data_IF_979344624353
#
_entry.id   IF_979344624353
#
_cell.length_a   1.000
_cell.length_b   1.000
_cell.length_c   1.000
_cell.angle_alpha   90.00
_cell.angle_beta   90.00
_cell.angle_gamma   90.00
#
_symmetry.space_group_name_H-M   'P 1'
#
loop_
_entity.id
_entity.type
_entity.pdbx_description
1 polymer ?
#
# COMPACT_ATOMS: atom_id res chain seq x y z
N UNK A 1 -10.66 -32.31 -39.66
CA UNK A 1 -10.66 -30.84 -38.84
C UNK A 1 -10.21 -30.73 -37.51
N UNK A 2 -8.88 -30.25 -37.50
CA UNK A 2 -7.73 -30.35 -36.18
C UNK A 2 -8.01 -29.37 -35.50
N UNK A 3 -7.66 -29.54 -34.37
CA UNK A 3 -7.64 -27.84 -33.59
C UNK A 3 -6.13 -27.23 -34.02
N UNK A 4 -6.99 -25.92 -34.05
CA UNK A 4 -5.66 -25.06 -34.26
C UNK A 4 -4.18 -24.53 -32.84
N UNK A 5 -3.62 -24.56 -33.08
CA UNK A 5 -2.74 -24.36 -32.32
C UNK A 5 -2.39 -23.14 -32.05
N UNK A 6 -2.37 -22.95 -30.42
CA UNK A 6 -2.83 -21.56 -30.03
C UNK A 6 -0.93 -21.04 -29.79
N UNK A 7 -1.06 -19.63 -31.38
CA UNK A 7 0.40 -19.09 -31.27
C UNK A 7 0.65 -18.61 -30.17
N UNK A 8 1.57 -19.15 -29.84
CA UNK A 8 2.72 -18.94 -28.38
C UNK A 8 3.19 -17.53 -28.66
N UNK A 9 3.19 -16.67 -27.54
CA UNK A 9 3.46 -15.12 -27.43
C UNK A 9 5.22 -14.83 -27.89
N UNK A 10 5.05 -14.09 -28.68
CA UNK A 10 6.72 -13.98 -29.54
C UNK A 10 7.54 -13.76 -28.19
N UNK A 11 8.26 -14.62 -28.12
CA UNK A 11 9.56 -14.55 -27.16
C UNK A 11 10.69 -13.20 -27.83
N UNK A 12 10.51 -12.70 -26.93
CA UNK A 12 11.63 -11.45 -27.04
C UNK A 12 12.72 -11.85 -27.65
N UNK A 13 13.26 -11.62 -28.49
CA UNK A 13 14.27 -11.83 -29.41
C UNK A 13 15.33 -12.05 -28.33
N UNK A 14 17.03 -12.64 -28.74
CA UNK A 14 18.03 -12.97 -28.02
C UNK A 14 18.58 -11.56 -27.42
N UNK A 15 18.45 -10.14 -27.61
CA UNK A 15 18.50 -9.16 -27.42
C UNK A 15 17.84 -8.28 -25.99
N UNK A 16 16.45 -9.35 -25.24
CA UNK A 16 16.04 -8.65 -24.83
C UNK A 16 16.13 -8.40 -23.25
N UNK A 17 16.89 -7.36 -22.47
CA UNK A 17 16.98 -7.42 -20.95
C UNK A 17 16.12 -8.30 -20.60
N UNK A 18 16.58 -9.16 -19.38
CA UNK A 18 15.92 -9.91 -18.79
C UNK A 18 14.76 -9.43 -18.01
N UNK A 19 14.79 -8.00 -17.66
CA UNK A 19 13.35 -7.48 -16.95
C UNK A 19 12.26 -7.21 -17.51
N UNK A 20 12.46 -7.40 -19.28
CA UNK A 20 11.48 -7.58 -20.20
C UNK A 20 10.75 -8.67 -20.43
N UNK A 21 11.40 -9.94 -19.64
CA UNK A 21 11.24 -11.00 -20.11
C UNK A 21 9.69 -11.40 -19.64
N UNK A 22 8.71 -11.90 -20.24
CA UNK A 22 6.91 -12.38 -20.46
C UNK A 22 6.96 -13.43 -19.87
N UNK A 23 6.62 -13.90 -18.87
CA UNK A 23 6.80 -14.86 -18.28
C UNK A 23 5.55 -15.50 -18.27
N UNK A 24 4.70 -16.57 -18.13
CA UNK A 24 3.40 -17.07 -17.57
C UNK A 24 3.47 -16.57 -16.01
N UNK A 25 2.43 -16.29 -15.49
CA UNK A 25 2.78 -15.51 -13.76
C UNK A 25 1.96 -16.69 -12.84
N UNK A 26 2.79 -17.96 -12.74
CA UNK A 26 2.47 -18.83 -11.65
C UNK A 26 2.74 -18.69 -10.78
N UNK A 27 4.03 -17.81 -10.16
CA UNK A 27 4.74 -17.28 -9.12
C UNK A 27 4.73 -15.97 -8.87
N UNK A 28 4.19 -15.40 -8.07
CA UNK A 28 4.04 -13.94 -7.62
C UNK A 28 4.35 -13.54 -6.96
N UNK A 29 5.18 -12.43 -6.73
CA UNK A 29 5.67 -11.20 -5.22
C UNK A 29 4.97 -9.93 -4.73
N UNK A 30 4.14 -9.86 -4.71
CA UNK A 30 3.71 -8.86 -4.12
C UNK A 30 4.29 -7.94 -2.56
N UNK A 31 4.17 -6.42 -3.40
CA UNK A 31 4.84 -5.82 -1.82
C UNK A 31 4.36 -4.55 -1.44
N UNK A 32 3.56 -4.85 -0.78
CA UNK A 32 2.69 -4.03 -0.11
C UNK A 32 3.36 -2.97 0.45
N UNK A 33 2.69 -1.79 0.72
CA UNK A 33 3.43 -0.88 1.39
C UNK A 33 2.50 -0.39 2.48
N UNK A 34 2.86 -0.78 3.66
CA UNK A 34 2.14 -0.66 4.84
C UNK A 34 2.90 0.81 5.79
N UNK A 35 1.91 1.16 6.72
CA UNK A 35 2.58 2.23 7.93
C UNK A 35 3.79 1.69 9.32
N UNK A 36 4.80 1.92 9.74
CA UNK A 36 5.21 1.76 10.94
C UNK A 36 3.67 2.14 12.24
N UNK A 37 3.33 2.72 12.44
CA UNK A 37 2.71 3.89 12.98
C UNK A 37 1.25 3.66 12.87
N UNK A 38 0.13 3.29 13.83
CA UNK A 38 -1.37 3.08 13.74
C UNK A 38 -1.79 4.49 13.49
N UNK A 39 -3.01 4.78 14.01
CA UNK A 39 -3.78 5.50 13.66
C UNK A 39 -4.11 6.45 12.58
N UNK A 40 -3.76 5.92 11.51
CA UNK A 40 -3.79 6.53 10.23
C UNK A 40 -5.29 5.81 9.75
N UNK A 41 -6.31 5.33 10.40
CA UNK A 41 -7.70 5.63 9.82
C UNK A 41 -7.62 4.12 9.09
N UNK A 42 -8.53 3.99 8.11
CA UNK A 42 -8.42 2.61 6.85
C UNK A 42 -7.12 2.61 6.41
N UNK A 43 -6.12 3.26 6.38
CA UNK A 43 -4.98 3.26 5.43
C UNK A 43 -4.29 1.84 5.61
N UNK A 44 -3.54 0.93 6.53
CA UNK A 44 -3.72 -0.24 6.02
C UNK A 44 -4.53 -1.33 6.05
N UNK A 45 -5.59 -1.34 6.60
CA UNK A 45 -6.40 -1.93 6.43
C UNK A 45 -7.21 -2.10 4.58
N UNK A 46 -7.09 -1.06 4.14
CA UNK A 46 -7.45 -0.84 2.65
C UNK A 46 -6.64 -1.58 1.99
N UNK A 47 -5.43 -1.57 1.96
CA UNK A 47 -3.73 -1.96 1.57
C UNK A 47 -4.16 -3.96 1.98
N UNK A 48 -4.27 -4.42 2.85
CA UNK A 48 -4.78 -5.36 3.29
C UNK A 48 -6.02 -5.92 2.17
N UNK A 49 -7.16 -5.26 2.23
CA UNK A 49 -8.22 -5.68 1.62
C UNK A 49 -8.07 -5.99 0.05
N UNK A 50 -7.31 -4.71 -0.54
CA UNK A 50 -6.68 -4.64 -1.89
C UNK A 50 -5.76 -6.25 -1.99
N UNK A 51 -4.90 -6.23 -1.60
CA UNK A 51 -3.54 -7.44 -1.57
C UNK A 51 -4.70 -8.49 -1.68
N UNK A 52 -5.62 -8.95 -0.62
CA UNK A 52 -6.30 -10.04 -0.30
C UNK A 52 -7.46 -10.50 -1.92
N UNK A 53 -7.99 -9.49 -2.47
CA UNK A 53 -8.68 -9.20 -3.16
C UNK A 53 -8.22 -9.68 -4.58
N UNK A 54 -6.95 -9.08 -5.00
CA UNK A 54 -6.36 -9.34 -6.07
C UNK A 54 -5.76 -10.83 -5.87
N UNK A 55 -4.79 -10.97 -4.79
CA UNK A 55 -4.68 -12.48 -4.94
C UNK A 55 -5.55 -13.82 -4.82
N UNK A 56 -6.54 -13.43 -4.46
CA UNK A 56 -7.94 -14.36 -4.90
C UNK A 56 -7.74 -14.25 -6.11
N UNK A 57 -7.84 -13.02 -7.09
CA UNK A 57 -8.21 -12.80 -8.54
C UNK A 57 -7.09 -13.98 -9.36
N UNK A 58 -6.10 -14.02 -8.62
CA UNK A 58 -4.83 -14.04 -9.26
C UNK A 58 -4.42 -15.90 -9.16
N UNK A 59 -5.13 -16.48 -8.19
CA UNK A 59 -5.61 -17.51 -7.93
C UNK A 59 -6.84 -18.69 -8.55
N UNK A 60 -7.83 -17.69 -9.32
CA UNK A 60 -8.61 -18.05 -10.18
C UNK A 60 -8.58 -17.58 -11.16
N UNK A 61 -7.37 -17.09 -11.86
CA UNK A 61 -6.95 -16.76 -13.03
C UNK A 61 -6.20 -17.52 -13.95
N UNK A 62 -6.46 -17.86 -15.24
CA UNK A 62 -6.09 -18.95 -15.55
C UNK A 62 -4.44 -18.86 -16.90
N UNK A 63 -3.60 -18.77 -16.27
CA UNK A 63 -3.46 -20.07 -15.64
C UNK A 63 -3.31 -19.31 -14.45
N UNK A 64 -3.75 -20.03 -13.31
CA UNK A 64 -3.87 -20.01 -11.87
C UNK A 64 -2.35 -19.52 -10.86
N UNK A 65 -2.16 -18.28 -10.15
CA UNK A 65 -0.96 -18.27 -9.85
C UNK A 65 -1.26 -19.41 -9.19
N UNK A 66 0.19 -20.51 -8.45
CA UNK A 66 0.81 -21.21 -7.84
C UNK A 66 1.87 -20.86 -6.37
N UNK A 67 2.15 -19.67 -6.48
CA UNK A 67 3.10 -19.23 -5.02
C UNK A 67 2.74 -17.46 -5.15
N UNK A 68 2.23 -17.36 -3.78
CA UNK A 68 2.59 -16.05 -4.00
C UNK A 68 2.86 -15.24 -2.33
N UNK A 69 4.41 -15.07 -2.62
CA UNK A 69 5.29 -14.39 -1.31
C UNK A 69 5.15 -13.02 -1.59
N UNK A 70 5.40 -12.77 -0.18
CA UNK A 70 5.10 -10.66 0.49
C UNK A 70 6.87 -10.60 0.19
N UNK A 71 6.89 -9.04 0.00
CA UNK A 71 8.27 -8.60 0.47
C UNK A 71 7.51 -7.05 1.18
N UNK A 72 7.57 -6.68 2.03
CA UNK A 72 6.70 -6.40 2.77
C UNK A 72 7.79 -4.75 3.33
N UNK A 73 7.36 -3.79 3.27
CA UNK A 73 7.49 -2.49 3.67
C UNK A 73 6.50 -1.89 4.83
N UNK A 74 7.00 -1.93 6.27
CA UNK A 74 6.37 -1.21 7.01
C UNK A 74 5.66 -2.34 8.33
N UNK A 75 6.07 -2.33 9.62
CA UNK A 75 5.65 -2.95 10.65
C UNK A 75 4.27 -3.70 10.88
N UNK A 76 3.08 -2.59 10.15
CA UNK A 76 2.42 -3.00 10.58
C UNK A 76 1.37 -3.91 9.43
N UNK A 77 2.11 -4.14 7.93
CA UNK A 77 1.92 -5.21 6.96
C UNK A 77 2.61 -6.35 7.53
N UNK A 78 4.02 -6.22 8.78
CA UNK A 78 4.83 -7.39 8.49
C UNK A 78 3.85 -7.91 9.82
N UNK A 79 3.57 -7.19 11.20
CA UNK A 79 2.79 -8.38 12.17
C UNK A 79 1.58 -8.80 11.96
N UNK A 80 0.35 -8.02 10.66
CA UNK A 80 -0.36 -8.78 10.11
C UNK A 80 -0.55 -10.12 9.14
N UNK A 81 0.82 -9.97 8.28
CA UNK A 81 0.56 -11.11 7.71
C UNK A 81 1.82 -12.24 8.58
N UNK A 82 2.45 -11.92 9.64
CA UNK A 82 2.84 -13.62 10.35
C UNK A 82 2.03 -13.46 11.09
N UNK A 83 0.75 -13.13 11.36
CA UNK A 83 -0.02 -13.49 12.25
C UNK A 83 -0.91 -14.44 11.52
N UNK A 84 -0.78 -14.40 9.65
CA UNK A 84 -1.30 -15.29 8.72
C UNK A 84 -0.72 -16.40 8.56
N UNK A 85 0.53 -16.66 8.99
CA UNK A 85 1.43 -17.43 8.37
C UNK A 85 1.73 -17.45 6.90
N UNK A 86 1.54 -16.11 6.37
CA UNK A 86 1.90 -16.02 4.67
C UNK A 86 3.46 -15.85 4.48
N UNK A 87 3.70 -16.21 3.21
CA UNK A 87 5.21 -16.43 3.11
C UNK A 87 5.51 -15.07 2.74
N UNK A 88 6.50 -14.93 3.63
CA UNK A 88 7.58 -13.25 3.28
C UNK A 88 8.76 -13.71 3.39
N UNK A 89 9.41 -13.12 2.24
CA UNK A 89 10.39 -13.29 1.84
C UNK A 89 11.94 -11.95 3.07
N UNK A 90 11.45 -10.80 2.62
CA UNK A 90 12.14 -9.87 3.16
C UNK A 90 11.02 -8.64 4.42
N UNK A 91 12.02 -8.26 5.02
CA UNK A 91 10.78 -7.09 6.02
C UNK A 91 11.76 -5.78 5.83
N UNK A 92 10.88 -4.71 5.31
CA UNK A 92 11.70 -3.70 5.23
C UNK A 92 10.80 -2.45 6.31
N UNK A 93 11.46 -1.41 7.10
CA UNK A 93 11.05 -0.91 7.61
C UNK A 93 9.60 0.33 7.07
N UNK A 94 8.94 0.64 7.93
CA UNK A 94 8.25 1.96 6.71
C UNK A 94 9.21 3.42 6.28
N UNK A 95 9.23 3.55 5.38
CA UNK A 95 9.43 4.60 4.69
C UNK A 95 9.92 6.10 5.96
N UNK A 96 10.80 6.98 5.69
CA UNK A 96 11.31 7.73 6.47
C UNK A 96 11.41 9.41 5.10
N UNK A 97 11.49 10.47 5.16
CA UNK A 97 11.93 11.50 3.94
C UNK A 97 13.45 10.93 3.68
N UNK A 98 13.62 10.78 4.82
CA UNK A 98 15.66 10.10 4.71
C UNK A 98 15.98 8.78 4.40
N UNK A 99 14.78 8.18 4.01
CA UNK A 99 15.09 6.21 4.01
C UNK A 99 14.72 6.07 3.02
N UNK A 100 13.72 6.71 2.46
CA UNK A 100 13.02 6.68 1.13
C UNK A 100 13.28 5.78 0.18
N UNK A 101 14.59 6.64 -0.64
CA UNK A 101 15.11 6.45 -1.40
C UNK A 101 15.92 5.03 -1.27
N UNK A 102 16.75 5.18 -0.11
CA UNK A 102 17.27 3.50 0.51
C UNK A 102 16.86 2.28 0.15
N UNK A 103 15.44 2.55 0.76
CA UNK A 103 14.21 1.25 0.88
C UNK A 103 13.79 1.00 -0.80
N UNK A 104 13.83 2.09 -1.51
CA UNK A 104 13.41 1.39 -2.90
C UNK A 104 14.54 1.20 -3.51
N UNK A 105 15.62 1.77 -3.46
CA UNK A 105 17.35 0.89 -3.89
C UNK A 105 17.17 -0.48 -3.27
N UNK A 106 17.05 -0.89 -2.56
CA UNK A 106 17.10 -2.53 -1.14
C UNK A 106 15.54 -3.23 -2.05
N UNK A 107 14.54 -2.16 -1.95
CA UNK A 107 13.32 -3.44 -2.72
C UNK A 107 13.72 -3.56 -4.32
N UNK A 108 14.45 -2.63 -4.84
CA UNK A 108 14.59 -2.90 -6.18
C UNK A 108 15.68 -3.92 -7.07
N UNK A 109 16.70 -4.41 -6.55
CA UNK A 109 17.20 -5.07 -5.80
C UNK A 109 16.95 -6.30 -5.36
N UNK A 110 16.06 -6.51 -4.37
CA UNK A 110 15.35 -7.71 -3.76
C UNK A 110 14.65 -8.49 -5.11
N UNK A 111 13.81 -7.32 -5.39
CA UNK A 111 12.52 -8.11 -6.63
C UNK A 111 13.26 -8.41 -8.04
N UNK A 112 14.34 -7.18 -8.33
CA UNK A 112 15.40 -7.88 -9.58
C UNK A 112 15.97 -9.09 -9.61
N UNK A 113 16.37 -9.57 -8.56
CA UNK A 113 17.20 -10.49 -8.18
C UNK A 113 16.32 -12.02 -7.76
N UNK A 114 15.49 -11.86 -7.64
CA UNK A 114 14.21 -12.30 -7.57
C UNK A 114 13.48 -13.03 -8.89
N UNK A 115 13.48 -11.84 -9.93
CA UNK A 115 12.70 -12.21 -11.47
C UNK A 115 14.09 -12.64 -12.15
N UNK A 116 15.08 -12.48 -11.84
CA UNK A 116 16.39 -12.79 -12.52
C UNK A 116 16.52 -14.57 -12.54
N UNK A 117 16.94 -14.62 -10.87
CA UNK A 117 16.96 -16.03 -10.76
C UNK A 117 15.44 -16.98 -10.74
N UNK A 118 14.53 -16.61 -11.49
CA UNK A 118 13.17 -16.89 -11.74
C UNK A 118 12.63 -17.75 -10.56
N UNK A 119 12.66 -16.58 -9.60
CA UNK A 119 12.01 -17.35 -8.21
C UNK A 119 10.28 -16.55 -7.77
N UNK A 120 10.35 -15.83 -9.11
CA UNK A 120 9.00 -14.82 -9.46
C UNK A 120 9.17 -14.87 -10.77
N UNK A 121 7.03 -14.88 -11.42
CA UNK A 121 7.41 -14.94 -12.44
C UNK A 121 6.78 -12.91 -12.94
N UNK A 122 6.15 -12.56 -11.68
CA UNK A 122 5.44 -11.10 -11.79
C UNK A 122 5.96 -10.87 -10.39
N UNK A 123 5.76 -9.39 -10.39
CA UNK A 123 5.91 -8.39 -9.20
C UNK A 123 5.16 -7.46 -9.54
N UNK A 124 4.36 -6.92 -8.39
CA UNK A 124 3.26 -6.38 -7.64
C UNK A 124 3.54 -5.46 -7.05
N UNK A 125 3.73 -4.02 -6.52
CA UNK A 125 3.44 -2.81 -5.83
C UNK A 125 2.30 -2.61 -5.51
N UNK A 126 1.91 -2.69 -4.14
CA UNK A 126 0.33 -2.47 -3.77
C UNK A 126 0.43 -1.09 -2.52
N UNK A 127 -0.29 -0.07 -2.89
CA UNK A 127 0.57 0.96 -2.03
C UNK A 127 -1.28 1.87 -2.22
N UNK A 128 -1.34 3.68 -1.59
CA UNK A 128 -2.45 4.11 -1.34
C UNK A 128 -1.54 4.84 -2.44
N UNK A 129 -2.14 5.10 -3.15
CA UNK A 129 -1.93 6.57 -4.56
C UNK A 129 -2.50 8.00 -3.35
N UNK A 130 -2.09 8.78 -3.32
CA UNK A 130 -2.80 10.31 -2.55
C UNK A 130 -3.10 10.83 -3.96
N UNK A 131 -4.54 11.32 -3.18
CA UNK A 131 -5.40 12.33 -4.23
C UNK A 131 -5.47 13.40 -3.47
N UNK A 132 -5.54 13.16 -2.68
CA UNK A 132 -5.73 14.54 -1.85
C UNK A 132 -5.56 13.97 -0.07
N UNK A 133 -5.23 14.87 0.95
CA UNK A 133 -5.64 14.81 2.17
C UNK A 133 -6.71 13.88 2.77
N UNK A 134 -7.98 13.59 2.21
CA UNK A 134 -9.02 13.12 2.21
C UNK A 134 -9.44 11.56 1.80
N UNK A 135 -9.09 12.06 0.04
CA UNK A 135 -9.26 10.81 -0.58
C UNK A 135 -7.67 10.33 -1.13
N UNK A 136 -8.00 9.04 -0.61
CA UNK A 136 -6.62 7.87 -0.85
C UNK A 136 -7.20 7.09 -1.49
N UNK A 137 -6.79 6.26 -2.55
CA UNK A 137 -6.90 5.25 -3.51
C UNK A 137 -5.85 4.13 -3.38
N UNK A 138 -6.40 2.73 -3.14
CA UNK A 138 -5.53 1.84 -3.40
C UNK A 138 -5.11 1.22 -4.81
N UNK A 139 -3.65 1.04 -5.03
CA UNK A 139 -3.32 0.80 -6.42
C UNK A 139 -2.76 -0.72 -6.33
N UNK A 140 -2.87 -1.80 -7.44
CA UNK A 140 -2.47 -2.81 -7.46
C UNK A 140 -1.53 -2.53 -8.42
N UNK A 141 0.22 -1.95 -8.98
CA UNK A 141 0.86 -1.78 -9.72
C UNK A 141 1.84 -2.78 -10.45
N UNK A 142 1.99 -3.22 -11.41
CA UNK A 142 2.80 -4.09 -12.27
C UNK A 142 4.07 -4.03 -12.15
N UNK A 143 4.96 -4.21 -11.40
CA UNK A 143 6.89 -4.18 -11.45
C UNK A 143 7.53 -4.37 -12.37
N UNK A 144 7.09 -5.60 -12.60
CA UNK A 144 7.86 -6.73 -12.96
C UNK A 144 6.74 -7.86 -13.95
N UNK A 145 7.17 -8.27 -15.43
CA UNK A 145 8.20 -7.59 -16.25
C UNK A 145 7.71 -6.36 -16.46
N UNK A 146 8.88 -5.53 -17.14
CA UNK A 146 8.42 -4.30 -17.01
C UNK A 146 7.85 -4.38 -18.86
N UNK A 147 6.98 -3.79 -19.18
CA UNK A 147 6.13 -3.67 -20.11
C UNK A 147 6.16 -2.29 -21.06
N UNK A 148 6.21 -2.22 -22.52
CA UNK A 148 6.39 -1.25 -23.30
C UNK A 148 5.25 0.00 -22.73
N UNK A 149 3.80 -0.73 -22.22
CA UNK A 149 3.14 0.19 -21.82
C UNK A 149 3.21 0.50 -20.98
N UNK A 150 3.90 -0.13 -19.31
CA UNK A 150 4.07 1.00 -18.83
C UNK A 150 5.31 1.78 -18.83
N UNK A 151 6.27 1.93 -19.65
CA UNK A 151 7.20 3.00 -19.88
C UNK A 151 6.29 3.62 -20.79
N UNK A 152 5.34 3.90 -21.72
CA UNK A 152 5.18 4.73 -22.34
C UNK A 152 4.14 5.71 -21.14
N UNK A 153 2.79 5.00 -19.99
CA UNK A 153 2.30 5.81 -19.39
C UNK A 153 3.06 6.76 -18.52
N UNK A 154 4.78 5.70 -18.34
CA UNK A 154 5.36 7.20 -17.09
C UNK A 154 6.07 8.47 -18.09
N UNK A 155 5.86 8.05 -19.22
CA UNK A 155 6.52 9.44 -20.64
C UNK A 155 5.02 9.88 -20.84
N UNK A 156 4.75 10.79 -20.14
CA UNK A 156 3.81 11.68 -20.16
C UNK A 156 4.18 12.97 -21.48
N UNK A 157 3.88 12.77 -22.66
CA UNK A 157 4.46 13.80 -23.77
C UNK A 157 5.64 13.16 -24.73
N UNK A 158 5.44 11.83 -24.88
CA UNK A 158 6.04 10.95 -25.60
C UNK A 158 5.86 11.22 -27.09
N UNK A 159 7.05 11.45 -27.76
CA UNK A 159 6.56 11.33 -29.43
C UNK A 159 6.85 10.76 -29.61
N UNK A 160 5.11 10.66 -30.71
CA UNK A 160 4.70 8.78 -31.49
C UNK A 160 5.50 9.00 -32.72
N UNK A 161 6.88 9.27 -33.14
CA UNK A 161 7.91 9.23 -34.08
C UNK A 161 8.82 8.00 -33.51
N UNK A 162 8.91 6.59 -34.48
CA UNK A 162 9.38 5.81 -34.98
C UNK A 162 10.89 6.66 -35.03
N UNK A 163 11.48 7.03 -34.59
CA UNK A 163 12.98 7.63 -34.41
C UNK A 163 14.03 6.64 -34.30
N UNK A 164 14.63 6.30 -35.04
CA UNK A 164 15.66 5.45 -35.20
C UNK A 164 17.43 6.26 -34.52
N UNK A 165 17.62 6.31 -33.40
CA UNK A 165 17.97 6.60 -32.32
C UNK A 165 19.69 5.60 -32.73
N UNK A 166 21.00 6.49 -32.54
CA UNK A 166 22.16 5.48 -32.36
C UNK A 166 22.30 5.34 -30.94
N UNK A 167 22.64 4.47 -30.67
CA UNK A 167 22.72 4.02 -29.02
C UNK A 167 24.31 3.60 -28.87
N UNK A 168 24.81 4.67 -27.61
CA UNK A 168 26.05 4.49 -27.82
C UNK A 168 26.66 4.00 -26.04
N UNK A 169 27.32 3.38 -25.67
CA UNK A 169 27.91 2.01 -26.22
C UNK A 169 27.28 1.30 -27.21
N UNK A 170 26.27 1.27 -26.60
CA UNK A 170 25.05 -0.04 -27.30
C UNK A 170 23.73 -0.11 -27.20
N UNK A 171 22.96 -0.62 -27.10
CA UNK A 171 21.39 -0.38 -27.35
C UNK A 171 21.12 -1.31 -25.76
N UNK A 172 21.87 -2.52 -25.63
CA UNK A 172 21.95 -3.79 -24.52
C UNK A 172 22.33 -2.56 -23.27
N UNK A 173 23.58 -2.36 -23.30
CA UNK A 173 24.14 -1.21 -21.92
C UNK A 173 23.68 -0.26 -21.62
N UNK A 174 22.71 0.53 -22.50
CA UNK A 174 21.96 1.51 -22.22
C UNK A 174 20.13 0.71 -20.95
N UNK A 175 20.34 -0.34 -22.01
CA UNK A 175 19.06 -0.94 -21.12
C UNK A 175 19.42 -1.54 -19.79
N UNK A 176 20.77 -2.22 -19.73
CA UNK A 176 21.06 -2.86 -18.45
C UNK A 176 21.37 -1.52 -17.25
N UNK A 177 21.65 -0.18 -17.32
CA UNK A 177 21.82 0.68 -16.82
C UNK A 177 20.56 1.60 -16.35
N UNK A 178 19.30 1.94 -17.51
CA UNK A 178 17.86 2.39 -17.66
C UNK A 178 16.68 1.81 -16.70
N UNK A 179 17.10 0.21 -17.17
CA UNK A 179 15.61 -0.36 -16.05
C UNK A 179 15.49 -0.49 -14.80
N UNK A 180 16.69 -0.77 -14.35
CA UNK A 180 17.01 -1.05 -12.49
C UNK A 180 16.43 0.54 -11.95
N UNK A 181 17.17 1.44 -13.08
CA UNK A 181 16.76 3.02 -12.28
C UNK A 181 15.27 3.11 -12.40
N UNK A 182 14.71 2.44 -13.58
CA UNK A 182 13.61 3.48 -13.66
C UNK A 182 12.26 1.86 -12.68
N UNK A 183 13.11 1.14 -12.25
CA UNK A 183 11.90 0.28 -11.28
C UNK A 183 12.43 0.90 -9.91
N UNK A 184 13.45 1.32 -9.90
CA UNK A 184 13.77 2.20 -8.44
C UNK A 184 12.70 3.14 -8.63
N UNK A 185 12.59 4.19 -9.30
CA UNK A 185 11.91 5.35 -9.35
C UNK A 185 10.70 4.89 -9.24
N UNK A 186 10.17 4.01 -9.98
CA UNK A 186 8.61 3.41 -9.70
C UNK A 186 8.34 3.00 -8.21
N UNK A 187 9.10 2.25 -7.85
CA UNK A 187 9.20 2.00 -5.92
C UNK A 187 9.69 3.18 -4.86
N UNK A 188 10.25 4.30 -5.70
CA UNK A 188 10.41 5.34 -5.27
C UNK A 188 9.25 5.95 -4.57
N UNK A 189 9.13 6.44 -5.93
CA UNK A 189 7.54 7.09 -6.30
C UNK A 189 6.47 6.62 -5.39
N UNK A 190 6.04 5.24 -5.76
CA UNK A 190 4.79 4.53 -5.00
C UNK A 190 5.26 4.37 -3.13
N UNK A 191 6.67 4.77 -2.80
CA UNK A 191 7.04 5.07 -1.14
C UNK A 191 6.73 6.46 -1.01
N UNK A 192 6.80 7.53 -1.69
CA UNK A 192 6.44 9.44 -1.27
C UNK A 192 5.05 9.14 -1.45
N UNK A 193 3.91 8.58 -2.34
CA UNK A 193 2.84 8.50 -2.38
C UNK A 193 1.92 7.65 -1.17
N UNK A 194 2.40 6.85 -0.70
CA UNK A 194 2.20 5.66 0.32
C UNK A 194 2.54 7.08 1.49
N UNK A 195 3.36 7.37 1.65
CA UNK A 195 3.49 8.22 3.10
C UNK A 195 2.84 9.05 3.33
N UNK A 196 2.70 10.63 1.48
CA UNK A 196 1.50 11.26 1.60
C UNK A 196 0.36 11.13 1.90
N UNK A 197 -0.29 9.30 1.81
CA UNK A 197 -1.58 8.68 1.55
C UNK A 197 -1.65 8.62 3.75
N UNK A 198 -0.66 8.34 3.96
CA UNK A 198 -0.55 8.09 5.43
C UNK A 198 -0.74 8.96 5.82
N UNK A 199 -0.27 10.28 5.65
CA UNK A 199 -0.24 11.31 6.69
C UNK A 199 -1.46 12.03 6.54
N UNK A 200 -1.86 12.44 5.31
CA UNK A 200 -3.62 12.78 5.07
C UNK A 200 -4.34 12.01 5.94
N UNK A 201 -3.90 10.27 5.77
CA UNK A 201 -5.25 9.70 6.19
C UNK A 201 -5.12 9.56 7.95
N UNK A 202 -4.07 9.79 8.52
CA UNK A 202 -3.54 10.12 10.08
C UNK A 202 -4.42 11.66 10.31
N UNK A 203 -3.99 12.69 9.78
CA UNK A 203 -4.65 13.79 9.75
C UNK A 203 -6.01 13.98 10.03
N UNK A 204 -6.85 13.33 9.20
CA UNK A 204 -8.51 13.19 8.98
C UNK A 204 -8.96 12.46 10.17
N UNK A 205 -8.01 11.15 10.06
CA UNK A 205 -8.59 10.79 11.53
C UNK A 205 -8.29 11.37 12.99
N UNK A 206 -7.53 12.14 13.20
CA UNK A 206 -7.15 12.51 14.74
C UNK A 206 -8.10 13.94 14.73
N UNK A 207 -8.51 14.82 13.14
CA UNK A 207 -9.42 15.75 13.56
C UNK A 207 -10.62 15.06 14.07
N UNK A 208 -11.36 13.79 13.66
CA UNK A 208 -12.67 12.96 13.42
C UNK A 208 -12.47 12.62 15.05
N UNK A 209 -11.30 12.43 15.08
CA UNK A 209 -11.69 12.08 17.07
C UNK A 209 -11.06 13.01 17.90
N UNK A 210 -10.53 14.27 17.48
CA UNK A 210 -10.66 14.89 18.10
C UNK A 210 -12.55 15.89 18.20
N UNK A 211 -12.96 16.05 17.21
CA UNK A 211 -14.79 15.87 16.98
C UNK A 211 -15.12 15.53 17.76
N UNK A 212 -15.03 14.33 17.91
CA UNK A 212 -15.91 12.83 18.62
C UNK A 212 -15.76 13.30 20.30
N UNK A 213 -14.30 13.44 20.72
CA UNK A 213 -13.92 13.49 21.85
C UNK A 213 -14.48 14.62 22.05
N UNK A 214 -14.47 16.24 21.78
CA UNK A 214 -15.38 17.59 22.01
C UNK A 214 -16.82 16.84 22.14
N UNK A 215 -17.32 16.09 21.54
CA UNK A 215 -18.99 15.90 21.48
C UNK A 215 -18.85 15.26 23.18
N UNK A 216 -18.12 14.09 23.24
CA UNK A 216 -17.93 13.44 24.51
C UNK A 216 -18.07 14.24 25.85
N UNK A 217 -17.05 14.99 25.72
CA UNK A 217 -17.01 15.95 26.40
C UNK A 217 -17.79 16.78 27.00
N UNK A 218 -18.64 17.42 26.24
CA UNK A 218 -19.57 18.36 26.02
C UNK A 218 -21.14 17.17 26.72
N UNK A 219 -21.10 16.19 26.05
CA UNK A 219 -22.36 15.44 26.66
C UNK A 219 -22.05 14.93 28.11
N UNK A 220 -20.85 14.93 28.82
CA UNK A 220 -20.60 14.33 30.03
C UNK A 220 -20.54 15.26 30.91
N UNK A 221 -20.14 17.03 30.66
CA UNK A 221 -20.93 17.91 31.22
C UNK A 221 -21.99 17.91 31.42
N UNK A 222 -22.68 18.44 30.62
CA UNK A 222 -24.28 17.88 31.01
C UNK A 222 -24.67 16.86 31.58
N UNK A 223 -24.56 15.92 32.04
CA UNK A 223 -24.91 14.71 32.47
C UNK A 223 -24.71 15.08 34.03
N UNK A 224 -23.03 14.81 34.23
CA UNK A 224 -22.34 15.82 35.63
C UNK A 224 -22.85 16.83 36.16
N UNK A 225 -23.52 18.12 35.58
CA UNK A 225 -24.10 19.27 35.61
C UNK A 225 -25.42 18.73 36.59
N UNK A 226 -26.61 18.28 35.93
CA UNK A 226 -27.64 17.17 36.24
C UNK A 226 -27.66 16.84 37.51
N UNK A 227 -26.79 15.38 37.51
CA UNK A 227 -26.15 14.71 38.68
C UNK A 227 -25.53 15.34 39.83
N UNK A 228 -25.06 16.47 39.66
CA UNK A 228 -24.27 17.58 40.79
C UNK A 228 -26.34 18.20 41.36
N UNK A 229 -26.56 19.13 40.02
CA UNK A 229 -27.95 19.50 40.57
C UNK A 229 -28.59 19.04 41.25
N UNK A 230 -29.18 17.55 41.43
CA UNK A 230 -30.36 16.30 41.75
C UNK A 230 -29.82 15.78 43.21
N UNK A 231 -28.25 15.84 43.33
CA UNK A 231 -27.86 16.07 44.54
C UNK A 231 -27.51 17.23 45.47
N UNK A 232 -27.91 18.30 45.15
CA UNK A 232 -27.64 19.09 45.83
C UNK A 232 -29.46 19.68 46.11
N UNK A 233 -30.24 19.09 45.30
CA UNK A 233 -32.02 19.01 45.52
C UNK A 233 -32.17 18.45 46.75
N UNK A 234 -31.68 17.10 46.32
CA UNK A 234 -31.73 15.93 47.21
C UNK A 234 -31.37 16.00 48.76
N UNK A 235 -29.58 16.74 48.77
CA UNK A 235 -29.36 17.26 50.20
C UNK A 235 -30.38 17.80 50.74
N UNK A 236 -30.89 19.18 50.25
CA UNK A 236 -31.53 20.63 50.45
C UNK A 236 -33.28 19.71 51.11
N UNK A 237 -33.73 18.69 50.24
CA UNK A 237 -35.12 18.45 50.39
C UNK A 237 -34.89 17.33 51.60
N UNK A 238 -33.77 16.52 52.21
CA UNK A 238 -33.62 16.07 53.51
C UNK A 238 -33.20 17.37 54.45
N UNK A 239 -32.40 18.29 54.28
CA UNK A 239 -32.54 18.94 55.34
C UNK A 239 -33.74 19.72 55.66
N UNK A 240 -34.81 20.35 55.11
CA UNK A 240 -35.67 20.84 55.34
C UNK A 240 -36.95 19.65 55.68
N UNK A 241 -36.54 18.52 55.10
CA UNK A 241 -37.94 17.49 55.79
C UNK A 241 -37.53 17.05 57.56
N UNK A 242 -36.25 16.99 57.58
CA UNK A 242 -35.48 16.88 59.03
C UNK A 242 -35.71 17.72 59.54
N UNK A 243 -35.71 19.20 59.11
CA UNK A 243 -36.31 20.34 60.04
C UNK A 243 -37.89 20.64 60.39
N UNK A 244 -38.68 19.98 59.60
CA UNK A 244 -39.72 20.33 59.26
C UNK A 244 -40.42 18.92 60.39
N UNK A 245 -39.57 18.30 60.66
CA UNK A 245 -40.22 16.79 61.54
C UNK A 245 -39.58 16.99 62.75
N UNK A 246 -38.52 18.15 62.93
CA UNK A 246 -38.84 18.83 64.36
C UNK A 246 -39.31 19.98 65.48
N UNK A 247 -40.25 20.22 64.10
CA UNK A 247 -41.09 21.07 65.01
C UNK A 247 -41.98 20.78 65.09
N UNK A 248 -42.72 19.44 65.06
CA UNK A 248 -44.21 18.67 64.85
C UNK A 248 -43.93 17.81 66.47
#
# INVERSE_FOLDING_TARGET
RGPAAAAGAPRAGADAHPLLDRRTPERLTMVPLTSDRGLAGGFNANVFRALQRFTEEQKRATPPAREIALEIVGKKGRDFYRRRKATIGHELPGPTAETALKIAQEMAHIVTHSFQNGRTDAVYLVYNEFKSAVTQRVVVEPLLPITGESLRATAAGGATGATDFLYEPSKQRLLDALLPMYLESQIYRGLLESMASEFGARMTAMDNATSNAKEMISSLTLQYNRARQAAITKELMEIVSGAEALKG
#
